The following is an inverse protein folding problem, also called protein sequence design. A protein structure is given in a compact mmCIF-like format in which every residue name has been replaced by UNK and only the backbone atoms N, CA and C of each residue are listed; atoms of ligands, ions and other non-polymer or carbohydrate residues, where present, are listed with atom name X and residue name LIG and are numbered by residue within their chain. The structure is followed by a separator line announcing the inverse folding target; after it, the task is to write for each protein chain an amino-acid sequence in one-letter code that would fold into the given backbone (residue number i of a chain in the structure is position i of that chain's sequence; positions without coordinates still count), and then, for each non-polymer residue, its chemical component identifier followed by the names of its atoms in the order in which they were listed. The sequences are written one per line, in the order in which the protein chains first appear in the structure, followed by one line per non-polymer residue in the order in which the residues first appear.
data_IF_677418881783
#
_entry.id   IF_677418881783
#
_cell.length_a   1.000
_cell.length_b   1.000
_cell.length_c   1.000
_cell.angle_alpha   90.00
_cell.angle_beta   90.00
_cell.angle_gamma   90.00
#
_symmetry.space_group_name_H-M   'P 1'
#
loop_
_entity.id
_entity.type
_entity.pdbx_description
1 polymer ?
#
# COMPACT_ATOMS: atom_id res chain seq x y z
N UNK A 1 15.05 -28.05 -9.69
CA UNK A 1 15.32 -27.09 -8.43
C UNK A 1 15.41 -26.00 -8.91
N UNK A 2 14.20 -25.09 -9.26
CA UNK A 2 14.51 -23.44 -9.46
C UNK A 2 15.39 -22.69 -8.34
N UNK A 3 16.74 -22.53 -8.55
CA UNK A 3 17.32 -21.24 -7.48
C UNK A 3 16.76 -20.27 -8.44
N UNK A 4 16.09 -19.85 -7.39
CA UNK A 4 15.32 -18.38 -7.78
C UNK A 4 16.79 -17.45 -7.03
N UNK A 5 16.96 -16.63 -8.55
CA UNK A 5 17.67 -15.71 -8.44
C UNK A 5 16.90 -14.62 -7.96
N UNK A 6 17.82 -14.52 -6.73
CA UNK A 6 17.61 -13.06 -5.82
C UNK A 6 18.27 -12.15 -5.34
N UNK A 7 18.08 -11.04 -6.03
CA UNK A 7 18.92 -10.13 -6.08
C UNK A 7 18.72 -9.14 -3.63
N UNK A 8 19.24 -9.57 -2.75
CA UNK A 8 18.64 -8.35 -1.77
C UNK A 8 18.86 -7.24 -1.95
N UNK A 9 19.87 -6.56 -2.35
CA UNK A 9 19.37 -5.12 -2.77
C UNK A 9 18.49 -4.19 -3.61
N UNK A 10 17.37 -5.45 -4.53
CA UNK A 10 16.53 -5.32 -5.30
C UNK A 10 15.08 -4.93 -4.10
N UNK A 11 15.44 -6.43 -3.43
CA UNK A 11 13.77 -6.60 -2.10
C UNK A 11 13.96 -5.59 -1.56
N UNK A 12 15.25 -5.17 -1.18
CA UNK A 12 14.97 -4.02 -0.27
C UNK A 12 14.89 -2.60 -0.88
N UNK A 13 15.43 -2.19 -2.02
CA UNK A 13 14.73 -1.26 -2.87
C UNK A 13 12.78 -1.08 -2.96
N UNK A 14 12.84 -2.31 -3.40
CA UNK A 14 11.19 -2.65 -3.33
C UNK A 14 10.56 -2.40 -1.87
N UNK A 15 11.07 -2.83 -1.18
CA UNK A 15 10.52 -3.09 0.65
C UNK A 15 10.51 -1.24 0.89
N UNK A 16 11.37 -0.68 0.27
CA UNK A 16 11.02 0.45 0.90
C UNK A 16 10.47 1.83 0.06
N UNK A 17 10.48 1.38 -1.14
CA UNK A 17 9.24 1.87 -2.61
C UNK A 17 7.79 2.03 -1.92
N UNK A 18 7.75 0.06 -1.41
CA UNK A 18 6.56 0.04 -0.65
C UNK A 18 5.96 0.82 0.49
N UNK A 19 7.08 0.46 1.42
CA UNK A 19 6.76 1.40 2.42
C UNK A 19 6.27 3.15 2.16
N UNK A 20 6.99 3.57 1.62
CA UNK A 20 6.96 5.05 0.69
C UNK A 20 5.28 5.08 -0.06
N UNK A 21 4.68 4.47 -0.75
CA UNK A 21 3.89 4.50 -1.39
C UNK A 21 2.70 4.03 -0.30
N UNK A 22 2.82 3.48 0.88
CA UNK A 22 1.76 2.75 1.88
C UNK A 22 1.48 4.35 2.43
N UNK A 23 2.48 5.11 2.76
CA UNK A 23 2.30 6.15 3.76
C UNK A 23 1.49 7.35 2.61
N UNK A 24 2.13 7.30 1.22
CA UNK A 24 1.04 8.43 0.49
C UNK A 24 -0.08 7.91 0.16
N UNK A 25 -0.45 6.35 -0.15
CA UNK A 25 -1.77 6.78 -0.24
C UNK A 25 -3.00 6.76 0.58
N UNK A 26 -2.23 6.70 2.11
CA UNK A 26 -2.94 6.40 3.40
C UNK A 26 -3.38 8.00 3.05
N UNK A 27 -2.49 8.99 3.15
CA UNK A 27 -2.67 10.34 3.28
C UNK A 27 -3.55 10.68 2.18
N UNK A 28 -3.33 10.84 1.07
CA UNK A 28 -4.67 11.18 -0.17
C UNK A 28 -5.76 10.43 0.05
N UNK A 29 -5.70 9.28 0.74
CA UNK A 29 -6.99 8.66 0.87
C UNK A 29 -7.94 9.73 2.01
N UNK A 30 -6.85 10.12 3.04
CA UNK A 30 -7.46 10.97 3.93
C UNK A 30 -8.24 12.06 3.50
N UNK A 31 -7.30 12.41 2.58
CA UNK A 31 -7.81 14.18 2.07
C UNK A 31 -9.01 14.04 1.35
N UNK A 32 -9.09 12.95 0.32
CA UNK A 32 -9.65 12.68 -0.77
C UNK A 32 -11.25 12.67 -0.15
N UNK A 33 -11.36 11.41 0.97
CA UNK A 33 -12.31 11.51 2.31
C UNK A 33 -12.90 12.91 2.62
N UNK A 34 -12.04 13.94 3.00
CA UNK A 34 -12.94 15.12 3.86
C UNK A 34 -13.45 15.68 2.65
N UNK A 35 -12.49 16.15 1.02
CA UNK A 35 -13.26 16.78 0.09
C UNK A 35 -14.23 16.24 -0.09
N UNK A 36 -14.53 14.64 -0.40
CA UNK A 36 -15.88 14.23 -0.74
C UNK A 36 -16.96 14.69 0.60
N UNK A 37 -16.29 14.84 1.39
CA UNK A 37 -17.81 15.02 3.07
C UNK A 37 -18.15 16.84 2.49
N UNK A 38 -17.02 17.27 2.37
CA UNK A 38 -17.07 19.02 1.59
C UNK A 38 -18.27 19.14 0.41
N UNK A 39 -18.29 18.28 -0.26
CA UNK A 39 -18.79 17.91 -2.06
C UNK A 39 -20.18 17.82 -1.40
N UNK A 40 -20.59 17.04 -0.59
CA UNK A 40 -21.73 16.17 -0.04
C UNK A 40 -22.85 17.54 0.75
N UNK A 41 -21.39 18.57 1.31
CA UNK A 41 -22.97 19.67 1.97
C UNK A 41 -23.53 20.60 0.94
N UNK A 42 -22.92 20.20 -0.26
CA UNK A 42 -23.12 21.16 -1.70
C UNK A 42 -23.77 20.72 -2.76
N UNK A 43 -24.06 19.35 -2.45
CA UNK A 43 -24.23 17.88 -4.05
C UNK A 43 -25.15 17.00 -2.77
N UNK A 44 -26.46 16.93 -2.88
CA UNK A 44 -27.32 16.45 -2.28
C UNK A 44 -28.39 15.73 -3.03
N UNK A 45 -28.17 14.79 -4.01
CA UNK A 45 -28.93 13.90 -5.15
C UNK A 45 -28.37 12.35 -4.77
N UNK A 46 -29.18 11.74 -5.76
CA UNK A 46 -29.21 10.36 -5.86
C UNK A 46 -27.68 10.08 -6.48
N UNK A 47 -27.46 10.79 -7.42
CA UNK A 47 -25.50 10.77 -8.06
C UNK A 47 -24.58 10.62 -7.05
N UNK A 48 -24.77 11.87 -6.53
CA UNK A 48 -23.87 11.87 -4.99
C UNK A 48 -23.68 10.89 -4.19
N UNK A 49 -25.33 10.50 -4.03
CA UNK A 49 -25.16 9.21 -2.78
C UNK A 49 -24.44 8.12 -3.54
N UNK A 50 -24.55 7.50 -4.88
CA UNK A 50 -24.13 6.48 -5.32
C UNK A 50 -23.00 6.35 -5.15
N UNK A 51 -22.20 7.45 -5.76
CA UNK A 51 -20.81 7.93 -6.21
C UNK A 51 -19.94 7.48 -4.55
N UNK A 52 -20.93 8.00 -3.50
CA UNK A 52 -20.05 8.31 -2.33
C UNK A 52 -20.23 6.90 -1.74
N UNK A 53 -21.12 5.96 -2.10
CA UNK A 53 -20.94 4.58 -1.69
C UNK A 53 -19.83 3.90 -2.34
N UNK A 54 -19.94 3.66 -3.55
CA UNK A 54 -18.48 3.11 -4.71
C UNK A 54 -17.20 4.12 -4.19
N UNK A 55 -16.96 5.10 -3.82
CA UNK A 55 -16.18 5.76 -3.48
C UNK A 55 -15.49 4.87 -2.16
N UNK A 56 -16.51 5.09 -1.26
CA UNK A 56 -16.21 4.26 0.50
C UNK A 56 -15.45 2.71 -0.10
N UNK A 57 -16.28 1.83 -0.36
CA UNK A 57 -16.18 0.73 -1.04
C UNK A 57 -14.25 0.47 -1.48
N UNK A 58 -14.47 1.30 -2.41
CA UNK A 58 -12.78 1.26 -3.08
C UNK A 58 -12.15 1.60 -1.67
N UNK A 59 -12.04 2.68 -0.94
CA UNK A 59 -11.57 3.35 -0.04
C UNK A 59 -10.86 1.79 0.93
N UNK A 60 -12.44 1.24 1.18
CA UNK A 60 -11.84 0.15 2.47
C UNK A 60 -11.10 -0.99 1.63
N UNK A 61 -11.35 -1.42 0.43
CA UNK A 61 -9.89 -2.23 -0.44
C UNK A 61 -8.75 -1.96 -0.41
N UNK A 62 -8.36 -0.34 -0.70
CA UNK A 62 -7.33 0.55 -0.37
C UNK A 62 -6.60 0.26 0.69
N UNK A 63 -7.60 0.91 1.94
CA UNK A 63 -6.99 0.87 3.27
C UNK A 63 -6.69 -0.99 3.74
N UNK A 64 -7.24 -2.14 3.33
CA UNK A 64 -6.85 -3.38 3.08
C UNK A 64 -5.87 -3.57 3.06
N UNK A 65 -5.30 -2.92 1.44
CA UNK A 65 -4.37 -3.46 1.10
C UNK A 65 -2.92 -2.37 1.54
N UNK A 66 -3.57 -1.23 1.69
CA UNK A 66 -2.47 -0.91 2.56
C UNK A 66 -1.83 -1.50 4.14
N UNK A 67 -3.07 -2.20 4.67
CA UNK A 67 -2.54 -2.87 6.12
C UNK A 67 -1.79 -4.35 5.51
N UNK A 68 -2.04 -4.90 4.12
CA UNK A 68 -1.19 -6.31 4.02
C UNK A 68 0.54 -5.77 3.71
N UNK A 69 -0.20 -4.59 3.17
CA UNK A 69 1.47 -3.66 2.67
C UNK A 69 2.19 -3.87 3.88
N UNK A 70 2.33 -3.19 5.15
CA UNK A 70 2.77 -2.92 6.12
C UNK A 70 3.26 -3.96 6.60
N UNK A 71 2.38 -5.41 6.86
CA UNK A 71 2.54 -6.67 7.18
C UNK A 71 3.68 -7.51 6.59
N UNK A 72 3.92 -6.96 5.20
CA UNK A 72 4.31 -7.41 4.48
C UNK A 72 6.24 -6.71 4.00
N UNK A 73 6.07 -5.77 4.56
CA UNK A 73 7.23 -4.81 4.44
C UNK A 73 8.73 -5.66 5.48
N UNK A 74 8.46 -5.74 6.61
CA UNK A 74 9.18 -6.59 7.03
C UNK A 74 9.54 -7.76 7.13
N UNK A 75 8.82 -8.78 6.45
CA UNK A 75 8.84 -10.18 5.78
C UNK A 75 10.23 -9.87 4.89
N UNK A 76 9.90 -8.75 3.39
CA UNK A 76 10.75 -8.58 2.27
C UNK A 76 11.99 -8.02 3.32
N UNK A 77 12.30 -7.37 3.94
CA UNK A 77 13.73 -6.63 5.18
C UNK A 77 14.41 -7.90 5.02
N UNK A 78 13.82 -9.02 6.43
CA UNK A 78 14.12 -10.02 6.46
C UNK A 78 14.49 -10.71 5.33
N UNK A 79 13.71 -11.48 4.90
CA UNK A 79 14.14 -11.87 3.51
C UNK A 79 15.49 -11.44 2.70
N UNK A 80 15.47 -10.13 2.72
CA UNK A 80 16.92 -9.77 2.03
C UNK A 80 17.81 -9.91 2.58
N UNK A 81 18.06 -9.83 3.75
CA UNK A 81 18.93 -9.86 5.47
C UNK A 81 19.57 -11.59 5.24
N UNK A 82 18.69 -12.10 5.29
CA UNK A 82 18.89 -13.73 5.32
C UNK A 82 19.79 -14.41 3.74
N UNK A 83 19.06 -13.39 2.88
CA UNK A 83 19.89 -13.59 1.81
C UNK A 83 21.36 -13.11 1.52
N UNK A 84 21.80 -11.83 1.74
CA UNK A 84 23.08 -11.49 2.14
C UNK A 84 23.96 -12.15 2.71
N UNK A 85 23.05 -12.90 4.20
CA UNK A 85 24.21 -13.41 5.34
C UNK A 85 24.41 -14.72 3.72
N UNK A 86 23.81 -15.35 3.46
CA UNK A 86 24.10 -16.25 2.65
C UNK A 86 24.90 -16.40 1.48
N UNK A 87 25.17 -15.68 0.98
CA UNK A 87 25.63 -14.71 0.02
C UNK A 87 27.31 -14.39 0.37
N UNK A 88 27.13 -13.94 1.36
CA UNK A 88 28.60 -13.58 2.39
C UNK A 88 29.08 -14.83 2.87
N UNK A 89 28.66 -15.85 3.49
CA UNK A 89 29.21 -17.00 4.12
C UNK A 89 29.74 -18.04 3.01
N UNK A 90 29.94 -17.81 1.60
CA UNK A 90 29.99 -18.42 0.50
C UNK A 90 31.00 -17.77 -0.51
#
# INVERSE_FOLDING_TARGET
MSKAIIDPGEVRRFAQELKRFNGSIRDQMGVLLARLNELGQTWRDQEHTKFAEEFEQTMRVLARFADSADKHIPFLMRKAEKIEEYLNQR
#
